data_IF_083032196782
#
_entry.id   IF_083032196782
#
_cell.length_a   1.000
_cell.length_b   1.000
_cell.length_c   1.000
_cell.angle_alpha   90.00
_cell.angle_beta   90.00
_cell.angle_gamma   90.00
#
_symmetry.space_group_name_H-M   'P 1'
#
loop_
_entity.id
_entity.type
_entity.pdbx_description
1 polymer ?
#
# COMPACT_ATOMS: atom_id res chain seq x y z
N UNK A 1 -2.86 -16.05 7.08
CA UNK A 1 -3.31 -14.85 6.50
C UNK A 1 -1.35 -14.42 6.05
N UNK A 2 -1.66 -13.85 4.73
CA UNK A 2 -0.33 -13.40 4.34
C UNK A 2 0.31 -12.20 5.30
N UNK A 3 1.53 -12.01 5.55
CA UNK A 3 2.15 -11.09 6.33
C UNK A 3 2.85 -9.89 5.28
N UNK A 4 1.83 -9.33 5.01
CA UNK A 4 2.21 -7.85 3.94
C UNK A 4 2.74 -6.31 4.94
N UNK A 5 3.70 -6.19 4.78
CA UNK A 5 4.05 -4.98 5.66
C UNK A 5 3.87 -3.46 4.67
N UNK A 6 3.68 -2.69 5.90
CA UNK A 6 3.16 -1.50 5.21
C UNK A 6 3.91 -0.18 5.92
N UNK A 7 4.91 0.28 5.18
CA UNK A 7 5.31 1.62 5.41
C UNK A 7 4.80 2.78 5.27
N UNK A 8 4.94 4.05 6.02
CA UNK A 8 3.94 4.50 6.29
C UNK A 8 4.85 5.97 6.69
N UNK A 9 5.17 6.94 5.77
CA UNK A 9 5.87 8.03 5.87
C UNK A 9 5.43 9.15 5.52
N UNK A 10 5.94 10.28 6.19
CA UNK A 10 5.51 11.91 5.95
C UNK A 10 6.04 12.45 4.66
N UNK A 11 5.76 13.20 3.92
CA UNK A 11 6.39 14.05 2.64
C UNK A 11 6.44 15.03 3.12
N UNK A 12 7.42 15.97 3.44
CA UNK A 12 7.16 17.34 3.56
C UNK A 12 7.05 17.79 2.01
N UNK A 13 7.19 17.60 0.94
CA UNK A 13 7.07 17.79 -0.47
C UNK A 13 5.54 18.02 -0.99
N UNK A 14 4.81 16.44 -0.54
CA UNK A 14 3.30 16.65 -0.55
C UNK A 14 2.45 16.73 0.44
N UNK A 15 2.67 17.22 1.05
CA UNK A 15 2.52 16.60 2.75
C UNK A 15 1.14 15.94 3.03
N UNK A 16 1.84 14.68 2.44
CA UNK A 16 0.87 13.78 2.54
C UNK A 16 1.93 12.18 3.57
N UNK A 17 0.81 11.55 4.00
CA UNK A 17 1.59 10.21 4.06
C UNK A 17 1.90 9.41 2.83
N UNK A 18 2.55 8.84 2.52
CA UNK A 18 3.17 8.02 1.38
C UNK A 18 3.39 6.68 2.13
N UNK A 19 2.48 5.49 1.14
CA UNK A 19 2.64 4.23 1.66
C UNK A 19 3.32 3.73 0.46
N UNK A 20 4.20 2.82 1.29
CA UNK A 20 5.20 1.83 0.21
C UNK A 20 4.63 0.08 0.80
N UNK A 21 4.22 -0.59 -0.18
CA UNK A 21 4.01 -1.74 0.48
C UNK A 21 5.66 -2.95 -0.17
N UNK A 22 6.80 -3.12 0.94
CA UNK A 22 7.91 -3.86 0.24
C UNK A 22 7.89 -4.90 -0.97
N UNK A 23 6.67 -5.42 -0.30
CA UNK A 23 6.73 -7.41 -1.13
C UNK A 23 5.88 -6.82 -2.55
N UNK A 24 5.64 -5.63 -2.88
CA UNK A 24 4.94 -5.27 -4.37
C UNK A 24 5.86 -4.85 -5.09
N UNK A 25 7.28 -4.57 -4.51
CA UNK A 25 8.38 -3.37 -5.55
C UNK A 25 8.51 -3.81 -7.24
N UNK A 26 8.14 -5.16 -7.77
CA UNK A 26 8.45 -5.72 -8.41
C UNK A 26 7.11 -5.79 -9.62
N UNK A 27 5.59 -5.44 -8.46
CA UNK A 27 4.35 -5.24 -9.02
C UNK A 27 4.28 -3.98 -9.10
N UNK A 28 4.64 -2.97 -8.37
CA UNK A 28 4.00 -1.70 -8.69
C UNK A 28 5.02 -0.35 -8.03
N UNK A 29 4.75 0.77 -8.40
CA UNK A 29 5.95 1.57 -8.63
C UNK A 29 5.24 2.11 -6.86
N UNK A 30 6.52 2.40 -6.58
CA UNK A 30 6.40 3.04 -5.10
C UNK A 30 6.60 4.39 -4.80
N UNK A 31 5.97 5.02 -4.14
CA UNK A 31 5.24 4.62 -3.02
C UNK A 31 3.76 4.43 -4.57
N UNK A 32 3.21 3.64 -3.41
CA UNK A 32 1.85 3.26 -3.99
C UNK A 32 0.55 3.09 -4.05
N UNK A 33 0.70 4.46 -2.91
CA UNK A 33 -0.61 5.05 -2.50
C UNK A 33 -0.48 6.16 -1.49
N UNK A 34 -1.48 7.08 -0.90
CA UNK A 34 -0.94 8.02 0.06
C UNK A 34 -2.38 8.48 1.10
N UNK A 35 -2.36 9.09 1.73
CA UNK A 35 -2.80 9.25 2.77
C UNK A 35 -3.15 10.94 3.27
N UNK A 36 -3.75 11.88 3.63
CA UNK A 36 -3.86 13.07 4.13
C UNK A 36 -3.32 12.71 6.16
N UNK A 37 -4.21 11.53 6.34
CA UNK A 37 -4.11 11.37 7.59
C UNK A 37 -3.63 9.99 7.84
N UNK A 38 -2.86 9.61 8.73
CA UNK A 38 -2.38 8.34 9.10
C UNK A 38 -3.45 7.03 8.54
N UNK A 39 -4.60 7.23 9.14
CA UNK A 39 -6.22 6.16 8.76
C UNK A 39 -6.11 6.14 7.44
N UNK A 40 -6.28 7.39 7.07
CA UNK A 40 -6.72 7.15 5.49
C UNK A 40 -5.56 6.68 4.57
N UNK A 41 -3.79 7.10 5.03
CA UNK A 41 -3.03 5.90 4.50
C UNK A 41 -3.10 4.46 4.56
N UNK A 42 -3.30 4.13 6.11
CA UNK A 42 -3.50 2.87 6.13
C UNK A 42 -4.95 1.88 5.57
N UNK A 43 -5.74 2.88 5.47
CA UNK A 43 -7.13 2.61 4.86
C UNK A 43 -6.78 1.88 3.37
N UNK A 44 -6.11 3.58 2.40
CA UNK A 44 -5.72 3.00 1.03
C UNK A 44 -4.79 2.25 1.24
N UNK A 45 -3.84 1.93 1.49
CA UNK A 45 -2.93 1.03 1.29
C UNK A 45 -3.75 -0.29 1.78
N UNK A 46 -4.44 -0.63 2.86
CA UNK A 46 -5.10 -2.40 2.46
C UNK A 46 -5.88 -2.63 1.43
N UNK A 47 -6.32 -1.54 0.89
CA UNK A 47 -7.16 -1.74 -0.49
C UNK A 47 -6.19 -1.91 -1.45
N UNK A 48 -5.04 -0.93 -1.36
CA UNK A 48 -3.74 -2.13 -2.72
C UNK A 48 -3.95 -3.25 -2.48
N UNK A 49 -3.75 -3.55 -1.21
CA UNK A 49 -3.04 -5.45 -0.79
C UNK A 49 -4.73 -5.96 -1.14
N UNK A 50 -5.90 -6.00 -0.86
CA UNK A 50 -6.96 -6.09 -1.42
C UNK A 50 -6.65 -6.66 -3.10
N UNK A 51 -6.67 -5.23 -3.83
CA UNK A 51 -6.98 -5.19 -5.09
C UNK A 51 -6.18 -6.37 -5.67
N UNK A 52 -4.22 -6.61 -5.28
CA UNK A 52 -3.63 -7.36 -5.72
C UNK A 52 -3.84 -8.87 -4.97
N UNK A 53 -4.27 -9.35 -4.02
CA UNK A 53 -4.60 -10.16 -3.53
C UNK A 53 -6.13 -10.88 -4.28
N UNK A 54 -6.78 -10.25 -4.94
CA UNK A 54 -8.34 -10.55 -5.48
C UNK A 54 -7.62 -10.82 -7.19
N UNK A 55 -6.81 -10.03 -7.56
CA UNK A 55 -6.00 -10.28 -8.86
C UNK A 55 -5.17 -11.99 -8.72
N UNK A 56 -5.31 -12.47 -7.77
CA UNK A 56 -5.22 -14.02 -7.86
C UNK A 56 -6.06 -14.62 -7.63
N UNK A 57 -6.98 -14.81 -8.75
CA UNK A 57 -8.26 -15.90 -8.59
C UNK A 57 -7.40 -17.25 -8.72
N UNK A 58 -7.91 -18.14 -7.76
CA UNK A 58 -7.94 -19.53 -7.45
C UNK A 58 -6.66 -20.42 -8.32
N UNK A 59 -5.39 -20.55 -7.57
CA UNK A 59 -4.22 -21.60 -8.30
C UNK A 59 -4.70 -22.32 -6.61
N UNK A 60 -5.75 -22.92 -7.05
CA UNK A 60 -5.98 -24.29 -6.17
C UNK A 60 -5.84 -25.54 -7.60
#
# INVERSE_FOLDING_TARGET
MNQYSMIIQWSDEDELFLVTIPEFNERVVMPCTHGKTREEAIGDGEEVIEMYLEEAPYIL
#
